data_IF_335387628754
#
_entry.id   IF_335387628754
#
_cell.length_a   1.000
_cell.length_b   1.000
_cell.length_c   1.000
_cell.angle_alpha   90.00
_cell.angle_beta   90.00
_cell.angle_gamma   90.00
#
_symmetry.space_group_name_H-M   'P 1'
#
loop_
_entity.id
_entity.type
_entity.pdbx_description
1 polymer ?
#
# COMPACT_ATOMS: atom_id res chain seq x y z
N UNK A 1 0.65 -16.72 -10.54
CA UNK A 1 0.87 -15.68 -9.34
C UNK A 1 2.26 -15.38 -9.91
N UNK A 2 1.91 -13.82 -10.08
CA UNK A 2 3.33 -12.91 -10.86
C UNK A 2 3.77 -12.28 -9.66
N UNK A 3 5.09 -12.33 -9.60
CA UNK A 3 5.97 -11.72 -8.75
C UNK A 3 7.12 -10.40 -9.28
N UNK A 4 7.46 -9.60 -8.73
CA UNK A 4 8.58 -8.62 -9.16
C UNK A 4 8.64 -7.64 -7.85
N UNK A 5 9.48 -6.70 -8.38
CA UNK A 5 10.15 -5.54 -7.28
C UNK A 5 9.77 -4.10 -7.02
N UNK A 6 9.05 -3.44 -6.51
CA UNK A 6 9.06 -2.04 -7.05
C UNK A 6 10.22 -1.03 -6.80
N UNK A 7 10.68 -0.05 -7.57
CA UNK A 7 11.93 0.71 -7.02
C UNK A 7 11.15 2.22 -7.41
N UNK A 8 11.04 2.34 -6.09
CA UNK A 8 10.89 3.78 -5.76
C UNK A 8 11.79 5.22 -5.79
N UNK A 9 11.32 6.30 -6.17
CA UNK A 9 12.42 7.40 -6.03
C UNK A 9 12.55 8.09 -4.64
N UNK A 10 11.93 7.63 -3.94
CA UNK A 10 12.07 8.10 -2.73
C UNK A 10 13.03 7.12 -1.88
N UNK A 11 13.88 6.14 -3.02
CA UNK A 11 14.84 5.73 -2.21
C UNK A 11 14.62 4.24 -0.99
N UNK A 12 13.24 3.75 -1.84
CA UNK A 12 12.66 2.69 -1.11
C UNK A 12 12.73 1.07 -2.09
N UNK A 13 12.75 0.47 -1.70
CA UNK A 13 12.07 -0.91 -2.78
C UNK A 13 11.62 -1.72 -1.66
N UNK A 14 10.60 -2.74 -2.49
CA UNK A 14 9.64 -3.84 -2.01
C UNK A 14 8.71 -4.30 -3.05
N UNK A 15 8.81 -5.82 -2.69
CA UNK A 15 8.24 -6.72 -3.31
C UNK A 15 7.14 -6.65 -3.91
N UNK A 16 6.50 -6.75 -5.09
CA UNK A 16 5.05 -7.00 -5.93
C UNK A 16 4.55 -8.25 -5.73
N UNK A 17 2.99 -8.33 -5.42
CA UNK A 17 2.86 -9.71 -6.05
C UNK A 17 1.46 -9.53 -5.92
N UNK A 18 1.09 -11.06 -7.03
CA UNK A 18 -0.56 -11.08 -7.36
C UNK A 18 -0.91 -11.85 -6.45
N UNK A 19 -2.42 -11.49 -5.70
CA UNK A 19 -3.51 -12.56 -5.32
C UNK A 19 -4.32 -11.95 -5.89
N UNK A 20 -5.28 -13.24 -6.45
CA UNK A 20 -6.63 -12.96 -6.77
C UNK A 20 -6.45 -11.41 -7.89
N UNK A 21 -5.98 -11.72 -8.69
CA UNK A 21 -6.09 -10.55 -9.81
C UNK A 21 -5.73 -9.05 -9.07
N UNK A 22 -5.67 -9.45 -7.72
CA UNK A 22 -4.95 -7.74 -7.02
C UNK A 22 -3.42 -7.81 -7.36
N UNK A 23 -3.04 -6.76 -7.12
CA UNK A 23 -1.36 -6.61 -6.85
C UNK A 23 -0.96 -5.68 -5.50
N UNK A 24 -0.27 -6.74 -4.60
CA UNK A 24 -0.10 -6.10 -3.54
C UNK A 24 1.52 -5.72 -3.42
N UNK A 25 2.14 -4.45 -2.93
CA UNK A 25 3.31 -4.17 -2.45
C UNK A 25 3.34 -3.90 -0.82
N UNK A 26 3.85 -4.72 -0.17
CA UNK A 26 4.17 -4.43 1.44
C UNK A 26 5.49 -4.04 1.84
N UNK A 27 5.11 -3.05 2.73
CA UNK A 27 6.76 -2.49 3.37
C UNK A 27 6.47 -2.01 4.80
N UNK A 28 7.35 -1.99 5.44
CA UNK A 28 7.25 -1.23 6.82
C UNK A 28 7.96 0.08 6.63
N UNK A 29 7.57 0.94 7.54
CA UNK A 29 7.30 2.43 7.79
C UNK A 29 8.20 2.64 9.25
N UNK A 30 9.39 3.16 9.18
CA UNK A 30 9.82 3.20 10.15
C UNK A 30 10.03 4.19 10.93
N UNK A 31 9.88 4.22 11.99
CA UNK A 31 8.67 5.67 13.23
C UNK A 31 8.11 6.32 12.49
N UNK A 32 6.79 5.49 12.18
CA UNK A 32 5.73 6.34 11.58
C UNK A 32 5.03 7.22 12.23
N UNK A 33 4.84 6.57 13.70
CA UNK A 33 4.36 7.57 14.54
C UNK A 33 4.94 7.24 15.76
N UNK A 34 4.49 8.60 16.59
CA UNK A 34 5.20 8.40 17.45
C UNK A 34 4.53 8.20 18.77
N UNK A 35 4.66 7.83 20.01
CA UNK A 35 3.76 7.58 21.49
C UNK A 35 3.63 8.59 21.78
N UNK A 36 2.56 9.19 22.96
CA UNK A 36 2.45 10.46 23.92
C UNK A 36 4.11 10.42 24.71
N UNK A 37 5.14 9.52 25.14
CA UNK A 37 6.45 8.97 25.58
C UNK A 37 7.06 9.23 24.70
N UNK A 38 7.25 9.35 23.40
CA UNK A 38 7.93 9.91 22.30
C UNK A 38 8.46 8.38 21.83
N UNK A 39 7.88 7.34 22.23
CA UNK A 39 8.43 6.49 21.71
C UNK A 39 7.76 5.64 20.48
N UNK A 40 9.01 5.24 19.33
CA UNK A 40 8.74 5.39 17.56
C UNK A 40 7.96 4.26 17.73
N UNK A 41 6.81 4.11 16.63
CA UNK A 41 6.21 2.72 16.23
C UNK A 41 6.33 2.88 14.33
N UNK A 42 6.84 1.58 14.26
CA UNK A 42 6.42 1.12 13.09
C UNK A 42 4.90 1.35 12.75
N UNK A 43 4.67 1.67 11.10
CA UNK A 43 3.94 1.49 10.34
C UNK A 43 4.09 0.60 9.24
N UNK A 44 3.24 -0.55 9.43
CA UNK A 44 2.71 -1.42 7.83
C UNK A 44 2.03 -0.71 6.69
N UNK A 45 2.89 -0.45 5.45
CA UNK A 45 2.59 0.08 4.45
C UNK A 45 1.65 -0.63 3.62
N UNK A 46 0.65 -1.57 3.20
CA UNK A 46 0.05 -2.10 1.80
C UNK A 46 -0.44 -0.57 0.87
N UNK A 47 0.35 -1.33 -0.40
CA UNK A 47 -0.55 -0.57 -1.96
C UNK A 47 -1.22 -1.86 -2.19
N UNK A 48 -2.59 -1.66 -2.28
CA UNK A 48 -3.31 -2.76 -3.44
C UNK A 48 -3.77 -1.73 -4.74
N UNK A 49 -3.51 -2.61 -5.90
CA UNK A 49 -3.36 -2.18 -7.33
C UNK A 49 -4.35 -3.00 -7.62
N UNK A 50 -5.24 -2.41 -8.73
CA UNK A 50 -6.14 -3.34 -9.78
C UNK A 50 -6.21 -2.50 -11.08
N UNK A 51 -6.46 -3.37 -12.36
CA UNK A 51 -6.13 -2.39 -13.21
C UNK A 51 -8.12 -1.92 -13.78
N UNK A 52 -7.85 -0.73 -14.16
CA UNK A 52 -9.30 -0.38 -14.58
C UNK A 52 -9.33 0.26 -15.81
N UNK A 53 -10.44 0.37 -16.10
CA UNK A 53 -10.54 1.48 -17.54
C UNK A 53 -10.76 2.44 -17.19
N UNK A 54 -10.94 3.75 -18.21
CA UNK A 54 -10.88 4.99 -18.17
C UNK A 54 -11.86 5.55 -17.59
N UNK A 55 -13.18 5.17 -17.45
CA UNK A 55 -14.32 5.03 -16.59
C UNK A 55 -14.50 4.64 -15.31
N UNK A 56 -13.33 3.78 -14.76
CA UNK A 56 -13.19 3.56 -13.96
C UNK A 56 -13.47 1.96 -13.19
N UNK A 57 -14.04 1.38 -14.89
CA UNK A 57 -14.54 0.17 -14.46
C UNK A 57 -13.36 -1.17 -14.38
N UNK A 58 -13.41 -2.29 -14.19
CA UNK A 58 -12.56 -2.84 -13.73
C UNK A 58 -11.95 -3.37 -15.21
N UNK A 59 -10.92 -3.51 -15.23
CA UNK A 59 -10.38 -3.62 -16.81
C UNK A 59 -9.02 -5.44 -16.91
N UNK A 60 -9.84 -6.57 -16.97
CA UNK A 60 -9.15 -7.75 -16.77
C UNK A 60 -8.05 -7.49 -17.42
N UNK A 61 -7.97 -7.33 -19.17
CA UNK A 61 -7.27 -7.56 -20.06
C UNK A 61 -5.98 -6.29 -19.68
N UNK A 62 -5.95 -5.33 -18.58
CA UNK A 62 -4.98 -4.32 -18.72
C UNK A 62 -5.02 -3.44 -20.05
N UNK A 63 -5.87 -3.18 -20.79
CA UNK A 63 -6.28 -2.65 -22.26
C UNK A 63 -5.76 -1.39 -21.86
N UNK A 64 -6.27 -0.44 -21.08
CA UNK A 64 -5.92 0.79 -20.35
C UNK A 64 -4.70 1.33 -20.01
N UNK A 65 -4.22 0.64 -19.58
CA UNK A 65 -2.88 0.73 -18.93
C UNK A 65 -3.36 2.10 -17.12
N UNK A 66 -4.47 1.33 -17.35
CA UNK A 66 -5.21 2.55 -16.43
C UNK A 66 -5.38 1.45 -14.31
N UNK A 67 -4.63 1.92 -13.63
CA UNK A 67 -4.84 1.58 -12.38
C UNK A 67 -5.40 2.12 -10.82
N UNK A 68 -6.17 1.52 -10.26
CA UNK A 68 -6.73 2.26 -9.44
C UNK A 68 -6.02 1.34 -8.22
N UNK A 69 -6.48 1.66 -6.95
CA UNK A 69 -6.08 1.24 -5.33
C UNK A 69 -6.25 1.86 -3.98
N UNK A 70 -5.76 1.42 -3.10
CA UNK A 70 -5.88 2.03 -2.03
C UNK A 70 -4.29 2.09 -1.22
N UNK A 71 -3.94 2.99 -0.72
CA UNK A 71 -2.88 3.22 -0.09
C UNK A 71 -3.04 2.84 1.63
N UNK A 72 -2.80 1.72 1.91
CA UNK A 72 -3.26 1.49 3.73
C UNK A 72 -2.19 1.15 4.75
N UNK A 73 -2.22 2.43 5.41
CA UNK A 73 -0.93 2.12 6.57
C UNK A 73 -1.62 2.19 7.79
N UNK A 74 -1.54 0.54 8.43
CA UNK A 74 -1.60 0.26 9.71
C UNK A 74 -0.43 0.38 10.99
N UNK A 75 -0.47 0.67 12.28
CA UNK A 75 0.31 0.23 13.23
C UNK A 75 -0.04 -0.77 14.02
N UNK A 76 1.00 -1.21 14.38
CA UNK A 76 0.90 -2.53 15.34
C UNK A 76 -0.50 -2.18 16.15
N UNK A 77 -0.87 -3.45 16.92
CA UNK A 77 -2.13 -2.97 17.80
C UNK A 77 -1.41 -3.43 18.99
N UNK A 78 -1.83 -2.49 20.05
CA UNK A 78 -1.38 -2.25 21.59
C UNK A 78 -0.36 -1.40 21.43
N UNK A 79 0.07 -0.89 20.85
CA UNK A 79 1.09 0.12 20.53
C UNK A 79 0.32 1.62 21.18
N UNK A 80 1.43 2.49 22.26
CA UNK A 80 1.03 3.44 22.78
C UNK A 80 0.21 3.04 23.89
N UNK A 81 -0.03 1.84 24.82
CA UNK A 81 -0.80 1.17 25.26
C UNK A 81 -2.47 1.14 24.81
N UNK A 82 -2.83 1.63 23.64
CA UNK A 82 -4.31 1.56 23.24
C UNK A 82 -4.02 0.04 22.04
N UNK A 83 -5.63 -0.31 22.82
CA UNK A 83 -5.78 -1.90 21.95
C UNK A 83 -6.58 -1.51 20.76
N UNK A 84 -6.33 -0.12 19.89
CA UNK A 84 -6.95 0.03 18.90
C UNK A 84 -5.92 0.42 17.56
N UNK A 85 -5.17 -0.48 16.52
CA UNK A 85 -4.76 0.01 15.63
C UNK A 85 -4.74 1.12 14.83
N UNK A 86 -3.84 2.45 14.53
CA UNK A 86 -3.87 3.50 13.85
C UNK A 86 -3.66 2.74 12.36
N UNK A 87 -5.06 3.42 11.89
CA UNK A 87 -5.39 2.98 10.19
C UNK A 87 -5.37 3.84 9.69
N UNK A 88 -4.67 4.37 8.46
CA UNK A 88 -4.69 5.39 7.42
C UNK A 88 -5.24 4.46 6.10
N UNK A 89 -6.22 4.80 5.42
CA UNK A 89 -6.85 4.53 4.14
C UNK A 89 -6.60 5.49 3.21
N UNK A 90 -5.98 5.47 2.07
CA UNK A 90 -6.38 6.66 0.98
C UNK A 90 -6.57 5.67 -0.07
N UNK A 91 -7.04 6.61 -1.22
CA UNK A 91 -7.41 5.82 -2.48
C UNK A 91 -6.18 5.94 -3.27
N UNK A 92 -5.63 5.21 -4.44
CA UNK A 92 -4.61 5.59 -5.10
C UNK A 92 -4.52 5.56 -6.59
N UNK A 93 -4.33 6.16 -7.58
CA UNK A 93 -4.21 6.13 -8.55
C UNK A 93 -2.61 5.73 -9.11
N UNK A 94 -2.89 5.51 -10.50
CA UNK A 94 -1.40 5.15 -11.47
C UNK A 94 -1.80 4.94 -12.51
N UNK A 95 -0.62 5.44 -13.31
CA UNK A 95 -0.88 5.07 -14.92
C UNK A 95 0.69 4.75 -15.52
N UNK A 96 0.62 4.08 -16.37
CA UNK A 96 1.89 3.93 -16.92
C UNK A 96 2.10 5.25 -18.10
N UNK A 97 3.34 4.86 -16.85
CA UNK A 97 4.12 6.33 -18.58
C UNK A 97 5.41 5.87 -19.37
#
# INVERSE_FOLDING_TARGET
MCTGTVVSTAGWTAPIYTINGLWLVKRAIPNWRYCEDGVPIDGLKTYKIYPVARDGSYDAFYSSGEFAGENYTLGPSGACGRNQPTAIRMPFYMRKI
#
